data_IF_793508814938
#
_entry.id   IF_793508814938
#
_cell.length_a   1.000
_cell.length_b   1.000
_cell.length_c   1.000
_cell.angle_alpha   90.00
_cell.angle_beta   90.00
_cell.angle_gamma   90.00
#
_symmetry.space_group_name_H-M   'P 1'
#
loop_
_entity.id
_entity.type
_entity.pdbx_description
1 polymer ?
#
# COMPACT_ATOMS: atom_id res chain seq x y z
N UNK A 1 -64.34 -5.30 -28.55
CA UNK A 1 -63.14 -3.73 -28.58
C UNK A 1 -62.25 -4.11 -27.41
N UNK A 2 -62.70 -4.55 -26.07
CA UNK A 2 -61.69 -4.51 -24.96
C UNK A 2 -60.61 -5.43 -24.92
N UNK A 3 -60.49 -6.44 -25.66
CA UNK A 3 -59.24 -8.09 -25.63
C UNK A 3 -58.14 -6.71 -26.08
N UNK A 4 -58.51 -6.09 -27.63
CA UNK A 4 -57.80 -4.97 -27.99
C UNK A 4 -56.89 -4.15 -27.88
N UNK A 5 -57.69 -3.74 -27.19
CA UNK A 5 -56.75 -2.53 -26.07
C UNK A 5 -55.88 -3.02 -25.18
N UNK A 6 -56.12 -4.24 -24.13
CA UNK A 6 -55.66 -4.81 -23.39
C UNK A 6 -54.13 -5.59 -23.95
N UNK A 7 -54.58 -5.59 -25.28
CA UNK A 7 -53.15 -6.54 -25.43
C UNK A 7 -52.02 -5.39 -26.28
N UNK A 8 -52.60 -4.15 -26.88
CA UNK A 8 -51.62 -2.93 -26.53
C UNK A 8 -51.07 -2.75 -25.27
N UNK A 9 -51.85 -2.59 -24.57
CA UNK A 9 -51.06 -1.97 -23.20
C UNK A 9 -50.35 -3.37 -22.37
N UNK A 10 -50.22 -4.31 -22.20
CA UNK A 10 -49.51 -5.29 -22.19
C UNK A 10 -47.91 -5.10 -23.41
N UNK A 11 -48.44 -4.97 -24.88
CA UNK A 11 -47.00 -4.66 -25.39
C UNK A 11 -46.06 -3.54 -25.03
N UNK A 12 -46.91 -2.28 -24.68
CA UNK A 12 -46.25 -1.19 -24.34
C UNK A 12 -45.36 -1.16 -22.72
N UNK A 13 -46.28 -1.94 -22.14
CA UNK A 13 -45.30 -2.50 -21.26
C UNK A 13 -44.34 -3.07 -21.04
N UNK A 14 -43.92 -4.65 -21.81
CA UNK A 14 -43.42 -4.96 -22.35
C UNK A 14 -42.05 -4.31 -22.50
N UNK A 15 -42.42 -3.50 -23.90
CA UNK A 15 -41.71 -2.87 -24.39
C UNK A 15 -40.80 -1.83 -23.36
N UNK A 16 -41.23 -1.00 -22.57
CA UNK A 16 -40.52 0.01 -21.34
C UNK A 16 -40.01 -0.73 -20.36
N UNK A 17 -40.15 -2.35 -20.31
CA UNK A 17 -39.53 -3.22 -19.53
C UNK A 17 -37.94 -3.63 -20.49
N UNK A 18 -38.23 -3.84 -21.47
CA UNK A 18 -37.02 -3.85 -22.44
C UNK A 18 -36.21 -2.67 -22.74
N UNK A 19 -36.85 -1.84 -22.79
CA UNK A 19 -36.02 -0.25 -22.61
C UNK A 19 -35.48 -0.35 -21.29
N UNK A 20 -35.96 -0.45 -20.24
CA UNK A 20 -35.51 -0.27 -18.88
C UNK A 20 -34.18 -1.35 -18.70
N UNK A 21 -34.19 -2.06 -19.11
CA UNK A 21 -33.53 -3.33 -18.73
C UNK A 21 -32.10 -3.20 -19.60
N UNK A 22 -32.27 -2.65 -20.62
CA UNK A 22 -31.51 -2.76 -22.01
C UNK A 22 -30.52 -1.74 -21.13
N UNK A 23 -31.14 -0.16 -20.91
CA UNK A 23 -30.25 0.85 -19.95
C UNK A 23 -29.58 0.52 -18.84
N UNK A 24 -29.46 -0.52 -18.02
CA UNK A 24 -29.18 -0.98 -17.07
C UNK A 24 -28.07 -1.37 -17.69
N UNK A 25 -28.05 -2.18 -18.37
CA UNK A 25 -26.87 -2.89 -19.11
C UNK A 25 -26.10 -2.35 -19.86
N UNK A 26 -26.41 -1.34 -20.35
CA UNK A 26 -25.61 -0.50 -21.57
C UNK A 26 -25.05 0.34 -21.08
N UNK A 27 -25.75 1.36 -20.07
CA UNK A 27 -25.11 2.60 -19.50
C UNK A 27 -24.06 2.52 -18.56
N UNK A 28 -24.12 1.13 -17.25
CA UNK A 28 -23.14 1.07 -16.66
C UNK A 28 -21.44 1.09 -17.03
N UNK A 29 -21.27 0.60 -18.40
CA UNK A 29 -19.98 0.49 -18.57
C UNK A 29 -19.53 1.95 -19.18
N UNK A 30 -20.14 2.55 -19.61
CA UNK A 30 -20.01 4.39 -20.34
C UNK A 30 -19.38 4.82 -18.94
N UNK A 31 -20.47 4.76 -18.10
CA UNK A 31 -20.44 5.71 -16.36
C UNK A 31 -19.16 5.14 -16.13
N UNK A 32 -18.65 3.70 -15.92
CA UNK A 32 -17.76 3.58 -15.19
C UNK A 32 -15.95 3.76 -16.35
N UNK A 33 -16.03 3.92 -16.97
CA UNK A 33 -15.13 4.26 -18.07
C UNK A 33 -14.88 5.87 -18.21
N UNK A 34 -16.26 6.71 -17.83
CA UNK A 34 -16.35 8.23 -18.16
C UNK A 34 -15.28 8.31 -16.78
N UNK A 35 -15.96 7.76 -15.40
CA UNK A 35 -15.31 8.00 -14.31
C UNK A 35 -14.02 7.68 -14.07
N UNK A 36 -13.42 6.58 -14.76
CA UNK A 36 -11.95 6.02 -15.20
C UNK A 36 -11.07 6.96 -15.59
N UNK A 37 -11.74 7.66 -16.82
CA UNK A 37 -11.21 8.73 -17.39
C UNK A 37 -10.82 10.25 -16.17
N UNK A 38 -11.78 10.45 -16.10
CA UNK A 38 -11.87 11.33 -15.16
C UNK A 38 -11.12 11.35 -14.04
N UNK A 39 -11.18 9.94 -13.53
CA UNK A 39 -10.04 9.82 -12.08
C UNK A 39 -8.44 9.81 -12.42
N UNK A 40 -8.58 9.48 -13.84
CA UNK A 40 -7.04 9.43 -14.24
C UNK A 40 -6.35 11.07 -14.53
N UNK A 41 -7.29 11.54 -15.11
CA UNK A 41 -6.70 12.82 -15.78
C UNK A 41 -6.81 13.46 -14.12
N UNK A 42 -7.66 13.54 -12.76
CA UNK A 42 -7.44 14.50 -11.60
C UNK A 42 -6.12 13.52 -11.10
N UNK A 43 -5.88 12.45 -11.10
CA UNK A 43 -5.01 11.64 -10.30
C UNK A 43 -3.16 12.36 -11.18
N UNK A 44 -3.62 12.41 -12.81
CA UNK A 44 -2.03 12.79 -13.48
C UNK A 44 -1.95 14.36 -12.64
N UNK A 45 -2.89 14.77 -12.90
CA UNK A 45 -2.66 16.07 -12.25
C UNK A 45 -2.27 16.49 -10.79
N UNK A 46 -2.71 15.27 -9.77
CA UNK A 46 -2.59 15.48 -8.42
C UNK A 46 -0.87 15.01 -8.47
N UNK A 47 -0.66 14.21 -9.52
CA UNK A 47 0.84 13.26 -9.24
C UNK A 47 1.80 14.72 -9.62
N UNK A 48 1.49 15.52 -10.51
CA UNK A 48 2.32 16.66 -10.58
C UNK A 48 2.19 18.13 -9.83
N UNK A 49 1.86 17.81 -8.48
CA UNK A 49 2.12 18.11 -7.42
C UNK A 49 3.72 18.11 -6.96
N UNK A 50 4.58 18.97 -6.86
CA UNK A 50 6.04 18.89 -6.42
C UNK A 50 5.13 18.11 -4.93
N UNK A 51 6.39 17.47 -4.14
CA UNK A 51 6.42 16.97 -2.79
C UNK A 51 6.77 18.20 -2.19
N UNK A 52 6.34 18.76 -1.18
CA UNK A 52 6.92 19.90 -0.42
C UNK A 52 7.35 19.74 0.70
N UNK A 53 7.47 18.09 1.79
CA UNK A 53 7.62 17.24 2.50
C UNK A 53 9.04 17.77 3.11
N UNK A 54 9.46 17.50 1.89
CA UNK A 54 10.84 17.97 1.91
C UNK A 54 11.44 19.17 2.74
N UNK A 55 10.33 20.18 2.54
CA UNK A 55 11.01 21.87 2.50
C UNK A 55 10.34 21.57 4.18
N UNK A 56 9.62 20.77 4.68
CA UNK A 56 9.14 21.37 6.25
C UNK A 56 10.77 21.34 7.19
N UNK A 57 10.20 22.03 8.16
CA UNK A 57 11.45 22.59 8.80
C UNK A 57 12.32 21.70 9.60
N UNK A 58 11.44 20.42 10.04
CA UNK A 58 12.17 19.16 10.42
C UNK A 58 12.82 18.19 9.42
N UNK A 59 12.78 18.64 7.66
CA UNK A 59 13.42 18.01 7.36
C UNK A 59 14.53 18.77 6.46
N UNK A 60 13.97 20.56 6.05
CA UNK A 60 14.69 21.17 5.52
C UNK A 60 16.27 21.38 5.59
N UNK A 61 16.99 20.71 6.44
CA UNK A 61 18.58 20.70 6.96
C UNK A 61 19.23 19.30 6.68
N UNK A 62 18.29 18.64 5.76
CA UNK A 62 18.78 17.23 5.87
C UNK A 62 18.84 16.59 3.98
N UNK A 63 20.03 16.69 3.54
CA UNK A 63 20.20 16.29 2.15
C UNK A 63 19.75 15.23 1.79
N UNK A 64 19.06 14.09 2.12
CA UNK A 64 18.43 13.18 1.98
C UNK A 64 16.92 13.43 1.89
N UNK A 65 16.37 14.43 2.62
CA UNK A 65 14.97 14.81 2.27
C UNK A 65 14.21 14.77 0.90
N UNK A 66 14.94 15.63 0.28
CA UNK A 66 14.51 15.92 -1.20
C UNK A 66 13.89 14.24 -1.72
N UNK A 67 15.39 13.59 -1.96
CA UNK A 67 15.47 12.36 -2.32
C UNK A 67 14.47 11.00 -1.96
N UNK A 68 14.46 10.95 -0.26
CA UNK A 68 13.56 10.29 0.04
C UNK A 68 12.29 10.42 0.03
N UNK A 69 11.66 11.90 0.02
CA UNK A 69 10.14 11.78 -0.69
C UNK A 69 10.02 11.42 -1.71
N UNK A 70 11.08 12.14 -2.96
CA UNK A 70 10.76 11.23 -4.02
C UNK A 70 10.33 10.00 -4.60
N UNK A 71 11.69 9.35 -3.68
CA UNK A 71 10.97 7.63 -3.56
C UNK A 71 9.98 6.89 -2.90
N UNK A 72 9.70 7.65 -2.05
CA UNK A 72 8.45 7.19 -1.22
C UNK A 72 7.26 7.41 -2.15
N UNK A 73 6.87 8.67 -2.69
CA UNK A 73 6.39 8.56 -3.70
C UNK A 73 6.02 7.95 -4.90
N UNK A 74 7.03 7.20 -5.26
CA UNK A 74 7.23 5.73 -6.52
C UNK A 74 7.18 4.30 -5.85
N UNK A 75 6.82 4.41 -4.72
CA UNK A 75 6.52 3.26 -3.83
C UNK A 75 5.53 2.53 -4.46
N UNK A 76 5.05 1.66 -4.96
CA UNK A 76 3.43 0.69 -5.47
C UNK A 76 3.66 -0.19 -4.08
N UNK A 77 1.89 -0.46 -3.98
CA UNK A 77 2.10 -2.21 -3.57
C UNK A 77 1.27 -3.17 -4.05
N UNK A 78 1.27 -4.24 -3.30
CA UNK A 78 0.31 -5.30 -3.64
C UNK A 78 -0.41 -6.05 -2.19
N UNK A 79 -1.85 -6.72 -3.03
CA UNK A 79 -2.12 -7.01 -1.91
C UNK A 79 -2.01 -8.93 -1.28
N UNK A 80 -1.93 -8.96 -0.11
CA UNK A 80 -1.21 -10.01 0.33
C UNK A 80 -2.97 -10.53 0.73
N UNK A 81 -3.00 -11.72 0.98
CA UNK A 81 -4.21 -12.24 1.76
C UNK A 81 -3.87 -12.40 3.45
N UNK A 82 -5.65 -12.28 4.15
CA UNK A 82 -5.24 -11.81 5.31
C UNK A 82 -4.33 -11.06 5.89
N UNK A 83 -3.75 -10.36 5.33
CA UNK A 83 -2.47 -9.05 5.92
C UNK A 83 -2.99 -7.95 5.23
N UNK A 84 -3.40 -7.89 4.12
CA UNK A 84 -3.67 -6.55 3.27
C UNK A 84 -2.31 -6.22 2.24
N UNK A 85 -2.63 -5.25 1.73
CA UNK A 85 -1.67 -4.20 1.39
C UNK A 85 -0.09 -4.03 1.49
N UNK A 86 0.83 -4.53 0.86
CA UNK A 86 2.35 -4.24 1.56
C UNK A 86 3.20 -3.78 -0.03
N UNK A 87 3.88 -2.89 0.50
CA UNK A 87 5.47 -2.35 -0.65
C UNK A 87 5.59 -3.76 -1.43
N UNK A 88 6.05 -2.88 -2.69
CA UNK A 88 6.35 -4.04 -3.59
C UNK A 88 8.14 -3.96 -3.38
N UNK A 89 9.18 -4.85 -3.95
CA UNK A 89 10.46 -5.10 -4.00
C UNK A 89 10.71 -3.40 -4.35
N UNK A 90 11.69 -2.38 -3.67
CA UNK A 90 11.83 -1.28 -3.95
C UNK A 90 13.55 -1.36 -3.66
N UNK A 91 14.55 -0.34 -4.64
CA UNK A 91 16.19 -0.50 -4.34
C UNK A 91 16.25 0.89 -4.95
N UNK A 92 16.34 2.00 -3.84
CA UNK A 92 16.76 3.18 -3.53
C UNK A 92 18.03 3.57 -2.76
N UNK A 93 17.88 4.72 -2.87
CA UNK A 93 19.47 5.45 -2.07
C UNK A 93 19.31 5.84 -0.62
N UNK A 94 17.68 5.69 0.00
CA UNK A 94 17.06 6.22 1.18
C UNK A 94 16.30 4.69 1.41
N UNK A 95 15.57 4.79 0.48
CA UNK A 95 14.32 3.68 0.73
C UNK A 95 14.90 2.31 -0.11
N UNK A 96 14.88 0.88 1.31
CA UNK A 96 15.03 -0.08 -0.16
C UNK A 96 14.21 -1.39 0.84
N UNK A 97 13.43 -1.76 -0.12
CA UNK A 97 12.79 -2.87 0.28
C UNK A 97 12.52 -4.27 -0.41
N UNK A 98 12.78 -5.47 0.36
CA UNK A 98 13.37 -6.85 -0.23
C UNK A 98 12.07 -6.96 -0.42
N UNK A 99 12.07 -8.45 -1.87
CA UNK A 99 10.87 -9.17 -2.28
C UNK A 99 9.55 -9.51 -1.43
N UNK A 100 9.98 -9.68 -0.31
CA UNK A 100 8.56 -10.04 1.00
C UNK A 100 8.13 -8.99 1.37
N UNK A 101 8.67 -7.48 0.53
CA UNK A 101 7.22 -6.35 1.00
C UNK A 101 8.15 -5.59 2.32
N UNK A 102 9.70 -6.21 3.03
CA UNK A 102 9.87 -5.83 4.68
C UNK A 102 10.91 -4.78 3.91
N UNK A 103 11.06 -3.47 4.57
CA UNK A 103 11.97 -2.76 4.54
C UNK A 103 12.86 -2.98 5.23
N UNK A 104 14.53 -2.75 4.52
CA UNK A 104 15.53 -2.60 5.34
C UNK A 104 16.03 -2.23 6.04
N UNK A 105 16.76 -2.15 6.87
CA UNK A 105 17.42 -1.14 8.14
C UNK A 105 18.78 -0.97 7.94
N UNK A 106 19.73 -1.77 7.65
CA UNK A 106 21.13 -0.70 7.32
C UNK A 106 22.16 -1.74 6.23
N UNK A 107 23.02 -1.20 5.95
CA UNK A 107 24.10 -1.97 5.32
C UNK A 107 24.64 -3.08 5.75
N UNK A 108 24.19 -3.34 7.15
CA UNK A 108 24.51 -4.67 7.73
C UNK A 108 24.21 -6.06 7.34
N UNK A 109 23.32 -5.92 7.00
CA UNK A 109 21.99 -7.24 6.70
C UNK A 109 22.88 -7.53 5.30
N UNK A 110 23.81 -7.68 4.83
CA UNK A 110 24.53 -8.69 4.04
C UNK A 110 24.67 -9.78 3.80
N UNK A 111 24.93 -10.13 5.40
CA UNK A 111 25.35 -11.45 6.24
C UNK A 111 23.94 -12.19 6.38
N UNK A 112 23.48 -13.16 5.80
CA UNK A 112 22.53 -13.93 5.76
C UNK A 112 22.90 -14.92 6.92
N UNK A 113 23.20 -14.72 8.28
CA UNK A 113 23.19 -15.87 9.26
C UNK A 113 22.01 -16.10 9.88
N UNK A 114 21.31 -16.89 9.48
CA UNK A 114 20.00 -17.35 10.07
C UNK A 114 20.36 -17.20 11.80
N UNK A 115 19.77 -16.25 12.19
CA UNK A 115 20.83 -16.66 13.73
C UNK A 115 20.09 -15.66 14.58
N UNK A 116 20.01 -16.85 15.67
CA UNK A 116 19.63 -16.51 17.34
C UNK A 116 19.43 -15.30 18.14
N UNK A 117 19.92 -13.58 17.24
CA UNK A 117 19.68 -12.83 18.38
C UNK A 117 18.61 -11.63 17.71
N UNK A 118 17.28 -11.97 17.52
CA UNK A 118 16.44 -11.22 15.99
C UNK A 118 15.25 -10.30 16.96
N UNK A 119 15.72 -8.95 16.86
CA UNK A 119 14.56 -8.48 16.93
C UNK A 119 13.34 -8.28 16.15
N UNK A 120 11.81 -8.20 16.23
CA UNK A 120 11.28 -7.95 15.26
C UNK A 120 10.02 -7.10 15.54
N UNK A 121 9.96 -5.96 14.37
CA UNK A 121 9.55 -4.46 15.15
C UNK A 121 8.00 -4.88 14.54
N UNK A 122 7.43 -5.20 14.83
CA UNK A 122 5.80 -4.67 14.08
C UNK A 122 5.18 -3.12 14.39
N UNK A 123 4.08 -2.68 13.23
CA UNK A 123 3.88 -1.38 13.68
C UNK A 123 3.45 -0.80 12.39
N UNK A 124 3.16 0.60 12.17
CA UNK A 124 2.54 1.40 11.25
C UNK A 124 3.53 2.51 10.78
N UNK A 125 3.17 3.36 10.30
CA UNK A 125 4.24 4.13 9.44
C UNK A 125 5.40 4.63 10.33
N UNK A 126 5.18 4.73 11.48
CA UNK A 126 6.83 4.84 12.60
C UNK A 126 7.37 4.23 12.26
N UNK A 127 7.14 2.71 12.43
CA UNK A 127 8.00 1.73 12.44
C UNK A 127 8.06 1.34 11.03
N UNK A 128 7.19 1.35 10.18
CA UNK A 128 7.99 1.50 8.76
C UNK A 128 9.33 2.36 8.47
N UNK A 129 9.29 3.60 8.92
CA UNK A 129 10.26 4.87 8.95
C UNK A 129 9.53 5.91 7.77
N UNK A 130 8.52 6.38 7.60
CA UNK A 130 8.05 6.75 6.54
C UNK A 130 8.72 8.28 6.07
N UNK A 131 9.25 8.69 7.16
CA UNK A 131 9.89 10.64 7.03
C UNK A 131 11.73 9.76 7.50
N UNK A 132 11.71 8.83 7.25
CA UNK A 132 13.32 8.47 8.11
C UNK A 132 14.05 7.37 6.33
N UNK A 133 15.51 7.86 6.12
CA UNK A 133 15.98 6.85 5.12
C UNK A 133 16.07 5.49 6.24
N UNK A 134 16.69 4.59 5.87
CA UNK A 134 16.36 3.00 6.35
C UNK A 134 17.79 3.07 7.30
N UNK A 135 18.72 3.31 7.23
CA UNK A 135 19.59 3.77 8.37
C UNK A 135 19.18 4.74 9.63
N UNK A 136 17.73 5.49 9.64
CA UNK A 136 17.35 6.34 10.47
C UNK A 136 15.95 6.34 10.73
N UNK A 137 15.66 4.25 10.19
CA UNK A 137 14.35 4.07 10.80
C UNK A 137 14.09 3.62 12.62
N UNK A 138 13.42 3.26 13.90
CA UNK A 138 13.53 2.72 14.88
C UNK A 138 14.16 1.20 14.47
N UNK A 139 13.91 0.14 14.01
CA UNK A 139 14.85 -0.93 13.98
C UNK A 139 15.87 -0.57 13.41
N UNK A 140 16.34 0.29 12.47
CA UNK A 140 17.88 0.52 12.15
C UNK A 140 18.81 1.06 13.49
N UNK A 141 17.99 2.45 14.22
CA UNK A 141 18.38 2.61 15.29
C UNK A 141 18.91 1.89 16.10
N UNK A 142 17.71 0.78 16.55
CA UNK A 142 17.86 -0.43 18.08
C UNK A 142 19.21 -0.92 17.72
N UNK A 143 19.20 -1.94 16.12
CA UNK A 143 20.31 -2.21 15.33
C UNK A 143 21.91 -1.31 16.14
N UNK A 144 21.62 -0.24 15.37
CA UNK A 144 22.97 0.16 16.53
C UNK A 144 23.21 0.44 17.92
N UNK A 145 22.15 0.20 18.27
CA UNK A 145 22.62 0.15 20.22
C UNK A 145 21.98 -1.31 20.83
N UNK A 146 22.60 -2.33 19.89
CA UNK A 146 21.99 -3.70 20.42
C UNK A 146 22.82 -4.59 19.89
N UNK A 147 22.96 -5.59 20.42
CA UNK A 147 23.92 -6.69 19.80
C UNK A 147 22.90 -7.82 18.77
N UNK A 148 21.51 -7.42 18.83
CA UNK A 148 20.69 -7.74 17.84
C UNK A 148 20.56 -7.24 16.11
N UNK A 149 20.54 -8.09 15.35
CA UNK A 149 19.86 -7.87 14.14
C UNK A 149 18.28 -7.41 14.59
N UNK A 150 17.82 -6.72 13.73
CA UNK A 150 16.52 -6.47 13.59
C UNK A 150 15.57 -6.43 12.23
N UNK A 151 14.52 -7.01 12.09
CA UNK A 151 13.67 -6.91 11.07
C UNK A 151 12.71 -6.25 11.33
N UNK A 152 12.52 -5.02 9.79
CA UNK A 152 11.14 -4.01 9.60
C UNK A 152 10.16 -4.79 9.37
N UNK A 153 8.83 -5.68 10.01
CA UNK A 153 7.67 -5.58 9.96
C UNK A 153 6.58 -4.47 9.82
N UNK A 154 6.69 -3.47 10.02
CA UNK A 154 6.12 -2.14 10.02
C UNK A 154 5.62 -1.99 8.64
N UNK A 155 4.52 -1.48 8.26
CA UNK A 155 3.81 -1.32 7.23
C UNK A 155 2.84 0.39 7.27
N UNK A 156 2.72 0.91 6.54
CA UNK A 156 2.10 2.44 6.57
C UNK A 156 0.55 1.96 6.52
N UNK A 157 -0.21 2.55 7.57
CA UNK A 157 -1.27 2.02 7.64
C UNK A 157 -1.96 1.03 8.07
N UNK A 158 -1.63 0.22 9.05
CA UNK A 158 -1.26 -1.40 9.31
C UNK A 158 -2.20 -1.08 10.88
N UNK A 159 -2.74 -1.88 10.84
CA UNK A 159 -3.66 -2.10 12.25
C UNK A 159 -3.73 -2.98 13.00
N UNK A 160 -3.53 -3.17 14.87
CA UNK A 160 -3.20 -4.29 14.97
C UNK A 160 -3.74 -5.77 14.56
N UNK A 161 -4.48 -5.77 14.13
CA UNK A 161 -4.74 -7.15 13.54
C UNK A 161 -4.42 -7.55 12.30
N UNK A 162 -3.59 -6.36 11.48
CA UNK A 162 -2.61 -6.98 10.38
C UNK A 162 -1.15 -7.17 11.08
N UNK A 163 -0.86 -6.18 12.02
CA UNK A 163 0.52 -6.97 12.66
C UNK A 163 0.37 -8.11 13.54
N UNK A 164 -0.60 -8.33 13.99
CA UNK A 164 -1.01 -9.59 14.46
C UNK A 164 -0.67 -10.74 13.78
N UNK A 165 -1.77 -10.67 12.80
CA UNK A 165 -1.51 -11.74 11.52
C UNK A 165 0.20 -11.85 10.52
N UNK A 166 0.32 -10.82 10.52
CA UNK A 166 2.10 -10.85 10.18
C UNK A 166 3.10 -11.58 10.82
N UNK A 167 3.06 -11.63 12.46
CA UNK A 167 3.63 -12.26 13.23
C UNK A 167 3.05 -13.82 13.48
N UNK A 168 1.94 -13.93 13.09
CA UNK A 168 1.91 -15.12 13.29
C UNK A 168 1.95 -16.08 11.98
N UNK A 169 2.20 -15.55 10.95
CA UNK A 169 2.89 -16.01 9.33
C UNK A 169 3.76 -16.32 9.84
N UNK A 170 4.92 -14.90 10.13
CA UNK A 170 6.24 -15.22 10.26
C UNK A 170 7.05 -16.31 11.21
N UNK A 171 6.06 -16.53 12.68
CA UNK A 171 6.06 -17.52 13.25
C UNK A 171 6.47 -19.11 13.26
N UNK A 172 4.83 -18.48 12.71
CA UNK A 172 4.37 -20.50 11.71
C UNK A 172 5.54 -20.77 11.16
N UNK A 173 6.12 -20.01 10.19
CA UNK A 173 6.99 -20.65 9.16
C UNK A 173 8.46 -20.80 9.26
N UNK A 174 8.61 -20.43 10.66
CA UNK A 174 9.90 -21.04 11.41
C UNK A 174 10.84 -19.62 11.75
N UNK A 175 10.29 -18.75 11.65
CA UNK A 175 11.12 -17.28 12.49
C UNK A 175 10.52 -17.06 14.04
N UNK A 176 11.69 -17.17 14.33
CA UNK A 176 11.35 -17.15 16.29
C UNK A 176 12.51 -16.29 16.95
N UNK A 177 12.08 -15.03 16.79
CA UNK A 177 12.84 -13.46 17.53
C UNK A 177 13.30 -14.20 18.59
N UNK A 178 14.23 -13.45 18.97
CA UNK A 178 14.52 -13.22 20.66
C UNK A 178 13.71 -12.11 21.21
N UNK A 179 13.03 -11.39 20.64
CA UNK A 179 12.31 -10.14 21.10
C UNK A 179 11.58 -9.96 20.36
#
# INVERSE_FOLDING_TARGET
MIKKNLFKVILINLLIFFIIISSIIIFPPFILDGYKSLKNNILSNVSKTVDTRAKLINYKNYDWAEKHFDELNKLSTKYYDYIGWRRNEFKGQTININEMGYRKNSKKNNTINPVKNEAWFFGGSAIWGTGSPDDKTIPAIFEEFSDLTSTNFGESGYTTQQNLNLLIKNYIIGGKPKV
#
